data_IF_164459099155
#
_entry.id   IF_164459099155
#
_cell.length_a   1.000
_cell.length_b   1.000
_cell.length_c   1.000
_cell.angle_alpha   90.00
_cell.angle_beta   90.00
_cell.angle_gamma   90.00
#
_symmetry.space_group_name_H-M   'P 1'
#
loop_
_entity.id
_entity.type
_entity.pdbx_description
1 polymer ?
#
# COMPACT_ATOMS: atom_id res chain seq x y z
N UNK A 1 -35.29 -2.75 -58.30
CA UNK A 1 -35.71 -4.30 -58.20
C UNK A 1 -34.35 -5.12 -57.73
N UNK A 2 -34.10 -5.83 -57.33
CA UNK A 2 -32.67 -6.51 -56.90
C UNK A 2 -32.12 -5.54 -55.70
N UNK A 3 -32.62 -6.09 -54.36
CA UNK A 3 -32.50 -7.06 -53.56
C UNK A 3 -30.71 -7.70 -53.37
N UNK A 4 -30.25 -7.64 -52.70
CA UNK A 4 -29.12 -8.40 -52.57
C UNK A 4 -29.22 -8.25 -50.33
N UNK A 5 -30.22 -9.36 -50.11
CA UNK A 5 -29.46 -9.93 -48.77
C UNK A 5 -28.63 -10.46 -48.56
N UNK A 6 -27.87 -9.48 -47.71
CA UNK A 6 -26.06 -10.35 -47.32
C UNK A 6 -26.42 -10.97 -45.94
N UNK A 7 -26.99 -11.99 -45.93
CA UNK A 7 -26.93 -13.38 -44.85
C UNK A 7 -25.17 -14.09 -44.58
N UNK A 8 -25.11 -13.32 -43.52
CA UNK A 8 -23.93 -13.96 -43.07
C UNK A 8 -23.59 -13.93 -41.62
N UNK A 9 -24.36 -14.80 -40.75
CA UNK A 9 -24.17 -15.79 -40.40
C UNK A 9 -22.74 -16.00 -39.37
N UNK A 10 -23.18 -15.77 -37.77
CA UNK A 10 -22.76 -15.59 -36.71
C UNK A 10 -22.09 -16.72 -36.65
N UNK A 11 -20.68 -16.70 -37.07
CA UNK A 11 -19.64 -17.73 -36.63
C UNK A 11 -19.42 -17.68 -35.47
N UNK A 12 -20.47 -18.26 -34.01
CA UNK A 12 -19.95 -18.08 -32.67
C UNK A 12 -18.71 -19.00 -32.75
N UNK A 13 -17.38 -18.38 -31.94
CA UNK A 13 -16.05 -19.30 -32.16
C UNK A 13 -16.73 -20.84 -30.69
N UNK A 14 -15.98 -21.87 -30.80
CA UNK A 14 -16.13 -23.05 -30.06
C UNK A 14 -15.73 -22.86 -28.61
N UNK A 15 -16.48 -22.39 -27.90
CA UNK A 15 -16.48 -22.62 -26.43
C UNK A 15 -15.00 -23.83 -25.85
N UNK A 16 -14.25 -23.65 -25.18
CA UNK A 16 -13.51 -24.09 -24.98
C UNK A 16 -13.52 -25.34 -23.82
N UNK A 17 -13.83 -26.54 -24.34
CA UNK A 17 -14.35 -27.85 -23.39
C UNK A 17 -13.29 -27.91 -21.96
N UNK A 18 -12.95 -27.28 -21.62
CA UNK A 18 -12.27 -27.22 -20.28
C UNK A 18 -12.52 -27.44 -18.78
N UNK A 19 -14.00 -28.01 -18.90
CA UNK A 19 -14.54 -28.57 -18.01
C UNK A 19 -14.67 -30.14 -17.92
N UNK A 20 -13.46 -30.52 -17.71
CA UNK A 20 -13.38 -32.17 -17.79
C UNK A 20 -12.19 -32.01 -16.62
N UNK A 21 -12.59 -33.10 -15.38
CA UNK A 21 -11.66 -33.63 -14.42
C UNK A 21 -10.81 -32.91 -13.94
N UNK A 22 -10.65 -32.45 -13.01
CA UNK A 22 -9.82 -32.64 -11.61
C UNK A 22 -10.29 -32.98 -10.55
N UNK A 23 -11.30 -33.59 -9.93
CA UNK A 23 -11.77 -34.58 -8.82
C UNK A 23 -10.59 -34.64 -8.45
N UNK A 24 -9.26 -34.73 -7.59
CA UNK A 24 -8.93 -35.35 -7.10
C UNK A 24 -8.84 -34.94 -5.46
N UNK A 25 -9.46 -35.83 -4.98
CA UNK A 25 -9.78 -35.86 -3.46
C UNK A 25 -8.02 -36.85 -2.83
N UNK A 26 -7.60 -36.07 -1.84
CA UNK A 26 -6.54 -36.70 -0.83
C UNK A 26 -5.48 -36.23 -0.67
N UNK A 27 -4.73 -37.04 0.37
CA UNK A 27 -4.80 -37.07 2.06
C UNK A 27 -4.53 -35.70 3.37
N UNK A 28 -5.32 -35.77 3.98
CA UNK A 28 -4.73 -35.56 4.93
C UNK A 28 -2.92 -35.49 5.48
N UNK A 29 -2.41 -34.62 5.64
CA UNK A 29 -1.34 -34.50 6.07
C UNK A 29 -0.98 -33.58 7.33
N UNK A 30 -1.07 -34.63 7.95
CA UNK A 30 -0.81 -34.69 9.55
C UNK A 30 0.09 -33.02 9.94
N UNK A 31 -0.13 -32.13 11.24
CA UNK A 31 0.11 -31.30 12.17
C UNK A 31 0.98 -32.25 12.58
N UNK A 32 2.42 -31.58 12.30
CA UNK A 32 3.81 -31.76 12.89
C UNK A 32 4.06 -30.46 13.76
N UNK A 33 3.25 -30.45 14.91
CA UNK A 33 3.88 -29.29 15.98
C UNK A 33 5.64 -29.64 16.28
N UNK A 34 6.04 -28.60 16.15
CA UNK A 34 7.30 -28.57 16.53
C UNK A 34 7.71 -27.71 18.02
N UNK A 35 7.35 -28.01 19.17
CA UNK A 35 7.80 -27.62 20.20
C UNK A 35 9.14 -27.48 20.47
N UNK A 36 9.67 -26.37 20.06
CA UNK A 36 11.18 -26.52 20.21
C UNK A 36 11.28 -24.71 20.93
N UNK A 37 11.35 -25.07 22.52
CA UNK A 37 11.94 -24.22 22.98
C UNK A 37 13.38 -23.90 22.75
N UNK A 38 13.94 -22.37 23.18
CA UNK A 38 14.63 -21.61 23.13
C UNK A 38 15.05 -20.39 23.53
N UNK A 39 13.97 -20.20 24.35
CA UNK A 39 14.52 -18.69 25.48
C UNK A 39 15.89 -17.77 25.26
N UNK A 40 16.51 -17.07 24.21
CA UNK A 40 17.69 -16.57 24.03
C UNK A 40 17.76 -15.55 25.11
N UNK A 41 18.06 -15.55 26.23
CA UNK A 41 18.37 -14.41 26.91
C UNK A 41 19.59 -13.76 26.88
N UNK A 42 19.45 -12.39 26.16
CA UNK A 42 20.48 -12.11 25.76
C UNK A 42 20.30 -9.94 25.87
N UNK A 43 20.22 -8.94 26.92
CA UNK A 43 21.22 -8.67 26.89
C UNK A 43 21.08 -6.97 26.62
N UNK A 44 20.40 -6.66 27.74
CA UNK A 44 20.15 -4.87 27.74
C UNK A 44 21.36 -4.49 28.11
N UNK A 45 22.24 -3.28 27.20
CA UNK A 45 23.33 -2.37 27.59
C UNK A 45 22.62 -1.63 27.88
N UNK A 46 22.97 -1.03 29.32
CA UNK A 46 22.78 0.08 30.53
C UNK A 46 23.51 1.32 29.66
N UNK A 47 22.84 2.43 29.20
CA UNK A 47 23.35 3.44 28.37
C UNK A 47 23.39 4.12 29.16
N UNK A 48 24.53 4.88 29.74
CA UNK A 48 24.46 6.09 31.13
C UNK A 48 23.86 7.09 30.31
N UNK A 49 23.37 8.17 31.60
CA UNK A 49 22.83 9.04 31.90
C UNK A 49 23.99 10.15 31.77
N UNK A 50 24.06 10.89 31.10
CA UNK A 50 25.28 12.27 31.11
C UNK A 50 24.30 13.21 30.75
N UNK A 51 24.24 14.10 31.97
CA UNK A 51 23.46 15.55 32.11
C UNK A 51 25.11 16.36 32.76
N UNK A 52 24.94 17.62 33.01
CA UNK A 52 24.99 18.67 31.84
C UNK A 52 25.75 19.78 31.47
N UNK A 53 25.38 20.87 30.81
CA UNK A 53 25.62 22.42 31.15
C UNK A 53 25.81 22.81 29.28
N UNK A 54 25.47 23.79 28.79
CA UNK A 54 25.74 24.86 28.13
C UNK A 54 24.34 25.89 27.92
N UNK A 55 24.89 26.88 28.86
CA UNK A 55 24.33 28.03 28.55
C UNK A 55 24.82 28.63 27.75
N UNK A 56 24.11 29.09 26.51
CA UNK A 56 23.96 30.13 25.74
C UNK A 56 23.28 30.72 25.19
N UNK A 57 23.26 32.15 25.86
CA UNK A 57 22.49 33.00 25.70
C UNK A 57 22.64 33.94 24.37
N UNK A 58 21.79 33.85 23.69
CA UNK A 58 22.05 34.75 22.04
C UNK A 58 20.33 34.93 21.37
N UNK A 59 20.36 36.13 21.58
CA UNK A 59 19.14 36.99 21.29
C UNK A 59 19.63 37.22 19.90
N UNK A 60 18.46 37.86 19.19
CA UNK A 60 18.02 38.57 17.98
C UNK A 60 17.32 37.86 16.86
N UNK A 61 15.87 37.79 16.72
CA UNK A 61 15.85 38.74 16.87
C UNK A 61 15.20 38.85 15.13
N UNK A 62 13.78 39.08 14.65
CA UNK A 62 13.22 39.37 13.63
C UNK A 62 12.42 37.48 13.28
N UNK A 63 10.95 38.10 13.09
CA UNK A 63 10.42 39.12 12.79
C UNK A 63 9.35 38.22 11.32
N UNK A 64 8.00 38.57 11.39
CA UNK A 64 7.22 38.24 10.49
C UNK A 64 6.64 37.07 10.52
N UNK A 65 5.65 36.91 10.71
CA UNK A 65 3.86 36.39 9.43
C UNK A 65 3.69 35.41 9.32
N UNK A 66 2.99 34.66 9.65
CA UNK A 66 2.78 33.16 8.60
C UNK A 66 1.60 32.77 9.18
N UNK A 67 0.39 33.55 9.76
CA UNK A 67 -0.87 32.86 10.21
C UNK A 67 -1.55 32.13 8.75
N UNK A 68 -0.77 30.73 9.04
CA UNK A 68 -1.44 30.00 7.84
C UNK A 68 -1.07 28.64 8.46
N UNK A 69 -0.77 28.34 9.68
CA UNK A 69 0.14 26.58 9.62
C UNK A 69 -1.15 25.77 10.50
N UNK A 70 -2.43 26.36 10.29
CA UNK A 70 -3.42 25.41 11.32
C UNK A 70 -4.06 24.21 10.19
N UNK A 71 -4.03 24.21 8.90
CA UNK A 71 -4.43 23.42 8.14
C UNK A 71 -3.20 22.16 8.13
N UNK A 72 -1.71 22.27 7.74
CA UNK A 72 -0.82 21.76 7.75
C UNK A 72 -1.01 21.25 9.13
N UNK A 73 -0.93 21.53 10.28
CA UNK A 73 -0.84 20.63 11.54
C UNK A 73 -2.00 19.60 12.10
N UNK A 74 -3.11 20.52 11.61
CA UNK A 74 -4.39 19.66 11.72
C UNK A 74 -4.14 18.12 10.11
N UNK A 75 -3.56 18.18 9.03
CA UNK A 75 -3.34 17.23 8.24
C UNK A 75 -2.16 15.98 8.82
N UNK A 76 -0.79 16.63 9.13
CA UNK A 76 -0.11 15.96 10.08
C UNK A 76 -0.68 15.24 11.15
N UNK A 77 -1.92 15.59 11.57
CA UNK A 77 -2.25 15.17 13.38
C UNK A 77 -3.15 14.26 12.84
N UNK A 78 -4.12 14.39 11.67
CA UNK A 78 -5.00 13.24 10.96
C UNK A 78 -4.46 12.02 10.25
N UNK A 79 -3.11 12.03 9.76
CA UNK A 79 -2.28 11.39 9.09
C UNK A 79 -1.70 10.26 10.33
N UNK A 80 -1.37 11.06 11.68
CA UNK A 80 -0.36 9.98 12.04
C UNK A 80 -1.82 9.41 13.29
N UNK A 81 -3.15 9.67 13.76
CA UNK A 81 -4.01 9.50 13.80
C UNK A 81 -4.89 8.28 13.43
N UNK A 82 -4.66 8.26 11.70
CA UNK A 82 -4.90 7.22 11.05
C UNK A 82 -4.18 5.63 11.16
N UNK A 83 -2.83 5.65 11.54
CA UNK A 83 -1.85 4.95 11.92
C UNK A 83 -2.19 3.85 10.86
N UNK A 84 -1.70 3.71 9.36
CA UNK A 84 -1.69 2.75 8.71
C UNK A 84 -1.64 1.53 9.10
N UNK A 85 -2.19 0.46 8.88
CA UNK A 85 -2.05 -0.90 9.34
C UNK A 85 -0.67 -1.80 8.34
N UNK A 86 0.01 -1.93 9.63
CA UNK A 86 0.85 -3.12 8.98
C UNK A 86 0.59 -4.12 8.07
N UNK A 87 0.41 -3.74 6.74
CA UNK A 87 0.25 -5.60 5.86
C UNK A 87 1.17 -6.01 5.56
N UNK A 88 1.45 -7.75 5.99
CA UNK A 88 2.44 -8.05 6.19
C UNK A 88 2.53 -8.43 3.92
N UNK A 89 3.84 -8.55 3.80
CA UNK A 89 3.46 -9.42 2.48
C UNK A 89 3.49 -10.58 2.25
N UNK A 90 2.27 -11.70 1.90
CA UNK A 90 2.24 -12.98 2.32
C UNK A 90 3.02 -13.65 1.61
N UNK A 91 3.53 -14.79 1.52
CA UNK A 91 4.37 -15.71 0.61
C UNK A 91 3.56 -16.07 -0.89
N UNK A 92 4.62 -15.65 -1.76
CA UNK A 92 4.33 -15.51 -3.22
C UNK A 92 3.46 -17.41 -3.38
N UNK A 93 3.23 -18.37 -2.68
CA UNK A 93 2.74 -19.53 -2.83
C UNK A 93 1.32 -19.36 -2.54
N UNK A 94 0.71 -18.45 -1.82
CA UNK A 94 -0.24 -18.19 -1.31
C UNK A 94 -1.41 -17.21 -2.30
N UNK A 95 -2.04 -17.48 -3.38
CA UNK A 95 -2.23 -16.28 -4.38
C UNK A 95 -3.55 -15.22 -3.74
N UNK A 96 -4.59 -16.19 -2.80
CA UNK A 96 -5.57 -15.56 -2.25
C UNK A 96 -5.10 -14.59 -1.11
N UNK A 97 -4.25 -15.26 -0.18
CA UNK A 97 -3.61 -14.47 0.37
C UNK A 97 -3.37 -12.72 -0.03
N UNK A 98 -2.31 -12.73 -0.84
CA UNK A 98 -2.09 -11.55 -1.75
C UNK A 98 -3.01 -11.20 -1.96
N UNK A 99 -4.09 -11.19 -2.58
CA UNK A 99 -5.04 -10.69 -3.36
C UNK A 99 -5.22 -9.62 -2.03
N UNK A 100 -5.99 -10.28 -0.94
CA UNK A 100 -6.43 -9.76 0.39
C UNK A 100 -5.61 -9.35 1.39
N UNK A 101 -4.30 -9.50 0.99
CA UNK A 101 -3.35 -8.26 1.07
C UNK A 101 -3.64 -7.14 0.48
N UNK A 102 -3.74 -6.93 -1.17
CA UNK A 102 -3.52 -5.82 -1.76
C UNK A 102 -5.20 -4.96 -1.48
N UNK A 103 -6.06 -5.46 -1.20
CA UNK A 103 -7.12 -5.06 -1.24
C UNK A 103 -7.24 -4.50 -0.04
N UNK A 104 -6.49 -4.88 1.09
CA UNK A 104 -6.58 -4.31 2.10
C UNK A 104 -5.51 -3.01 2.03
N UNK A 105 -4.43 -3.34 1.38
CA UNK A 105 -3.88 -1.64 1.26
C UNK A 105 -3.87 -0.78 0.18
N UNK A 106 -4.92 -1.17 -0.65
CA UNK A 106 -5.94 -0.30 -1.60
C UNK A 106 -6.83 0.41 -0.43
N UNK A 107 -7.75 -0.35 0.61
CA UNK A 107 -8.17 0.85 1.36
C UNK A 107 -7.66 1.63 2.07
N UNK A 108 -6.64 1.51 2.97
CA UNK A 108 -5.40 2.60 3.46
C UNK A 108 -4.70 3.31 2.95
N UNK A 109 -4.92 3.33 1.81
CA UNK A 109 -4.07 4.12 0.65
C UNK A 109 -5.36 5.48 0.36
N UNK A 110 -6.69 5.14 0.27
CA UNK A 110 -7.85 5.71 -0.14
C UNK A 110 -8.43 6.67 1.30
N UNK A 111 -7.94 6.41 2.73
CA UNK A 111 -8.23 6.34 3.47
C UNK A 111 -6.94 8.05 3.86
N UNK A 112 -5.78 7.30 3.42
CA UNK A 112 -4.86 8.05 3.38
C UNK A 112 -4.73 9.30 2.61
N UNK A 113 -5.55 8.99 1.72
CA UNK A 113 -5.66 10.20 0.16
C UNK A 113 -7.13 11.00 0.92
N UNK A 114 -7.53 10.91 1.33
CA UNK A 114 -8.88 11.59 2.01
C UNK A 114 -8.63 12.27 3.12
N UNK A 115 -7.58 11.82 4.09
CA UNK A 115 -6.54 12.49 5.04
C UNK A 115 -5.80 13.66 5.18
N UNK A 116 -5.39 13.49 3.33
CA UNK A 116 -4.36 14.78 2.80
C UNK A 116 -5.36 15.87 2.19
N UNK A 117 -6.74 15.19 2.27
CA UNK A 117 -7.31 16.09 1.78
C UNK A 117 -7.81 16.46 0.02
N UNK A 118 -7.19 14.98 -0.54
CA UNK A 118 -7.53 15.59 -2.00
C UNK A 118 -8.70 15.53 -2.83
N UNK A 119 -8.49 15.85 -3.65
CA UNK A 119 -10.01 15.83 -4.53
C UNK A 119 -10.17 14.49 -5.37
N UNK A 120 -11.64 13.85 -4.89
CA UNK A 120 -11.99 13.08 -5.33
C UNK A 120 -11.55 11.96 -6.57
N UNK A 121 -11.30 13.63 -7.63
CA UNK A 121 -10.61 12.64 -8.83
C UNK A 121 -9.34 12.15 -8.76
N UNK A 122 -8.58 12.89 -7.70
CA UNK A 122 -7.24 12.59 -7.54
C UNK A 122 -7.11 11.34 -7.01
N UNK A 123 -8.11 11.28 -5.98
CA UNK A 123 -8.11 9.86 -5.04
C UNK A 123 -8.40 8.33 -5.98
N UNK A 124 -9.34 8.41 -6.94
CA UNK A 124 -9.09 7.81 -8.32
C UNK A 124 -8.82 7.40 -9.04
N UNK A 125 -7.55 8.36 -9.24
CA UNK A 125 -6.10 8.02 -10.18
C UNK A 125 -4.99 7.52 -9.65
N UNK A 126 -4.82 7.70 -8.16
CA UNK A 126 -4.09 6.92 -7.16
C UNK A 126 -4.51 5.62 -6.89
N UNK A 127 -5.89 5.60 -7.13
CA UNK A 127 -6.51 3.77 -6.44
C UNK A 127 -6.07 3.40 -8.09
N UNK A 128 -6.77 3.52 -9.01
CA UNK A 128 -6.46 2.91 -10.33
C UNK A 128 -4.74 2.70 -10.65
N UNK A 129 -4.08 3.52 -10.00
CA UNK A 129 -2.71 3.66 -10.29
C UNK A 129 -1.86 2.29 -9.44
N UNK A 130 -2.28 2.24 -8.12
CA UNK A 130 -1.95 1.47 -6.98
C UNK A 130 -2.58 0.05 -7.83
N UNK A 131 -4.28 0.10 -8.27
CA UNK A 131 -4.97 -1.11 -8.93
C UNK A 131 -3.73 -1.92 -10.17
N UNK A 132 -3.51 -0.70 -11.04
CA UNK A 132 -2.32 -1.25 -12.33
C UNK A 132 -1.10 -2.06 -11.47
N UNK A 133 -0.61 -1.39 -10.03
CA UNK A 133 0.20 -1.65 -10.12
C UNK A 133 0.43 -3.22 -9.84
N UNK A 134 -0.70 -3.48 -8.68
CA UNK A 134 -1.10 -5.17 -8.43
C UNK A 134 -1.24 -6.16 -9.13
N UNK A 135 -1.80 -5.22 -10.25
CA UNK A 135 -1.83 -5.90 -11.43
C UNK A 135 -1.13 -6.63 -12.42
N UNK A 136 0.16 -6.46 -12.26
CA UNK A 136 1.33 -6.64 -12.80
C UNK A 136 1.72 -8.10 -12.43
N UNK A 137 1.12 -9.06 -11.63
CA UNK A 137 1.51 -10.66 -11.32
C UNK A 137 2.01 -10.00 -9.90
N UNK A 138 2.24 -11.35 -9.27
CA UNK A 138 2.73 -11.64 -8.28
C UNK A 138 3.66 -10.93 -7.64
N UNK A 139 4.43 -11.15 -8.06
CA UNK A 139 6.26 -10.21 -7.86
C UNK A 139 6.04 -8.52 -7.92
N UNK A 140 5.11 -8.06 -8.95
CA UNK A 140 4.64 -7.01 -8.41
C UNK A 140 3.74 -6.18 -7.46
N UNK A 141 2.97 -7.25 -6.71
CA UNK A 141 2.12 -7.14 -6.05
C UNK A 141 2.70 -7.27 -4.60
N UNK A 142 4.08 -8.00 -4.57
CA UNK A 142 4.98 -8.00 -3.33
C UNK A 142 5.61 -7.06 -3.49
N UNK A 143 6.61 -6.54 -4.41
CA UNK A 143 6.77 -5.41 -3.96
C UNK A 143 6.66 -4.15 -3.96
N UNK A 144 5.11 -3.81 -4.49
CA UNK A 144 4.35 -2.92 -4.20
C UNK A 144 3.69 -2.94 -2.29
N UNK A 145 3.70 -4.13 -1.72
CA UNK A 145 3.22 -4.27 -0.46
C UNK A 145 4.78 -4.58 0.09
N UNK A 146 5.27 -4.68 -0.38
CA UNK A 146 6.89 -4.91 0.91
C UNK A 146 7.86 -3.13 1.01
N UNK A 147 7.51 -2.53 -0.35
CA UNK A 147 8.57 -1.40 -0.81
C UNK A 147 7.64 -0.11 -0.95
N UNK A 148 6.68 -0.11 -1.37
CA UNK A 148 5.94 0.94 -1.79
C UNK A 148 4.82 1.63 -0.80
N UNK A 149 4.01 0.60 -0.50
CA UNK A 149 3.13 0.79 0.62
C UNK A 149 3.85 0.88 2.18
N UNK A 150 4.43 0.27 2.27
CA UNK A 150 5.32 0.70 3.52
C UNK A 150 6.17 1.96 3.40
N UNK A 151 6.42 2.82 2.43
CA UNK A 151 7.45 4.47 2.29
C UNK A 151 6.10 5.39 2.95
N UNK A 152 4.74 4.84 1.98
CA UNK A 152 3.63 5.63 2.70
C UNK A 152 3.33 5.50 3.75
N UNK A 153 3.03 3.96 4.37
CA UNK A 153 2.99 3.75 6.02
C UNK A 153 4.20 4.57 6.83
N UNK A 154 4.96 4.26 6.64
CA UNK A 154 5.78 5.47 7.28
C UNK A 154 6.18 6.91 7.91
N UNK A 155 5.19 7.50 5.82
CA UNK A 155 4.85 8.66 5.94
C UNK A 155 3.62 9.19 6.80
N UNK A 156 2.46 8.37 6.79
CA UNK A 156 1.78 8.36 7.68
C UNK A 156 1.96 8.83 8.86
N UNK A 157 3.00 7.63 9.60
CA UNK A 157 3.04 7.65 11.37
C UNK A 157 4.06 8.60 11.49
N UNK A 158 4.51 8.67 10.82
CA UNK A 158 5.44 10.73 11.21
C UNK A 158 5.11 11.60 10.76
N UNK A 159 3.70 11.23 10.15
CA UNK A 159 2.64 12.93 10.09
C UNK A 159 3.29 13.77 8.90
N UNK A 160 3.87 13.07 8.00
CA UNK A 160 4.54 13.59 7.36
C UNK A 160 3.99 13.68 6.08
N UNK A 161 2.81 14.87 5.60
CA UNK A 161 2.00 14.55 4.78
C UNK A 161 2.60 15.38 3.36
N UNK A 162 4.10 15.69 3.33
CA UNK A 162 4.54 15.84 2.28
C UNK A 162 4.61 14.76 1.67
N UNK A 163 6.28 14.29 2.36
CA UNK A 163 6.32 12.43 1.79
C UNK A 163 5.26 12.00 1.15
N UNK A 164 3.79 12.01 2.01
CA UNK A 164 2.57 11.25 1.87
C UNK A 164 2.37 11.82 0.42
N UNK A 165 1.90 13.00 -0.07
CA UNK A 165 2.09 13.81 -0.76
C UNK A 165 2.79 12.86 -2.20
N UNK A 166 4.40 13.56 -2.27
CA UNK A 166 4.92 12.86 -3.06
C UNK A 166 4.70 11.41 -2.89
N UNK A 167 4.62 10.71 -2.78
CA UNK A 167 4.27 8.71 -2.62
C UNK A 167 3.11 8.87 -3.79
N UNK A 168 1.89 9.69 -3.42
CA UNK A 168 0.79 9.67 -4.58
C UNK A 168 1.28 9.93 -5.71
N UNK A 169 2.01 10.67 -6.21
CA UNK A 169 2.18 11.48 -7.41
C UNK A 169 3.25 10.29 -7.67
N UNK A 170 4.46 9.83 -7.47
CA UNK A 170 5.51 8.75 -7.55
C UNK A 170 4.25 7.39 -8.32
N UNK A 171 3.04 7.42 -7.87
CA UNK A 171 2.43 5.85 -7.78
C UNK A 171 1.58 6.14 -9.39
N UNK A 172 1.43 7.58 -9.23
CA UNK A 172 0.72 7.94 -10.48
C UNK A 172 1.39 8.03 -11.32
N UNK A 173 2.81 8.49 -11.72
CA UNK A 173 3.44 8.57 -12.45
C UNK A 173 3.74 7.07 -13.30
N UNK A 174 3.79 6.30 -11.68
CA UNK A 174 4.74 4.97 -12.69
C UNK A 174 3.43 4.04 -12.92
N UNK A 175 2.01 4.07 -12.56
CA UNK A 175 0.48 3.71 -12.92
C UNK A 175 -0.05 4.39 -14.44
N UNK A 176 0.82 5.81 -15.12
CA UNK A 176 0.73 6.17 -16.08
C UNK A 176 1.23 5.71 -17.39
N UNK A 177 2.80 5.26 -16.79
CA UNK A 177 3.79 4.68 -18.03
C UNK A 177 3.21 3.10 -17.65
N UNK A 178 2.39 2.42 -17.21
CA UNK A 178 2.02 0.70 -17.36
C UNK A 178 1.23 0.75 -18.65
N UNK A 179 0.34 1.79 -18.96
CA UNK A 179 -0.44 1.73 -20.22
C UNK A 179 -0.15 2.18 -21.90
#
# INVERSE_FOLDING_TARGET
>A
MQEQLVTEEEALPPLPSSLARRRREGPAATRKTVRGAKQAKAQRPAIVVARPGGAGSGGGGGGGGGGGGGAGAAVSAGLMALGLREIAAPLITAPDALSEAATSAFVEVERAAEALGLPAARINQVCRAVEAEARRGAAGCHAFLGMTYRRLRRACNTGDAEAAREWMDEIMARGADAR
#
